data_IF_559756854463
#
_entry.id   IF_559756854463
#
_cell.length_a   1.000
_cell.length_b   1.000
_cell.length_c   1.000
_cell.angle_alpha   90.00
_cell.angle_beta   90.00
_cell.angle_gamma   90.00
#
_symmetry.space_group_name_H-M   'P 1'
#
loop_
_entity.id
_entity.type
_entity.pdbx_description
1 polymer ?
#
# COMPACT_ATOMS: atom_id res chain seq x y z
N UNK A 1 -19.95 -22.58 -19.01
CA UNK A 1 -19.57 -21.21 -18.06
C UNK A 1 -19.59 -21.31 -16.89
N UNK A 2 -18.15 -20.42 -17.02
CA UNK A 2 -17.57 -19.84 -15.49
C UNK A 2 -17.80 -18.80 -15.07
N UNK A 3 -18.79 -19.07 -14.00
CA UNK A 3 -19.66 -17.71 -13.36
C UNK A 3 -18.70 -17.18 -12.35
N UNK A 4 -17.58 -16.16 -13.39
CA UNK A 4 -16.25 -15.37 -12.85
C UNK A 4 -17.15 -15.04 -11.52
N UNK A 5 -16.42 -15.58 -10.34
CA UNK A 5 -16.97 -14.65 -8.39
C UNK A 5 -15.54 -14.01 -8.35
N UNK A 6 -16.24 -12.67 -8.76
CA UNK A 6 -15.82 -11.06 -8.29
C UNK A 6 -15.29 -11.00 -6.85
N UNK A 7 -14.02 -11.22 -6.79
CA UNK A 7 -13.30 -10.99 -5.65
C UNK A 7 -13.45 -9.99 -5.65
N UNK A 8 -14.18 -9.55 -4.46
CA UNK A 8 -14.42 -7.79 -3.35
C UNK A 8 -12.86 -7.90 -3.02
N UNK A 9 -12.59 -7.18 -3.77
CA UNK A 9 -11.05 -6.40 -3.33
C UNK A 9 -11.49 -5.41 -2.79
N UNK A 10 -11.37 -5.39 -1.26
CA UNK A 10 -11.44 -4.04 -0.29
C UNK A 10 -10.86 -2.96 -0.85
N UNK A 11 -11.59 -2.49 -1.18
CA UNK A 11 -10.85 -0.99 -1.28
C UNK A 11 -10.90 0.32 -0.22
N UNK A 12 -10.05 0.45 0.61
CA UNK A 12 -9.97 1.61 1.57
C UNK A 12 -10.20 2.82 0.76
N UNK A 13 -11.27 3.55 0.72
CA UNK A 13 -11.61 4.58 0.39
C UNK A 13 -11.19 6.06 1.20
N UNK A 14 -10.38 6.31 0.66
CA UNK A 14 -9.58 7.86 1.37
C UNK A 14 -10.03 8.84 0.40
N UNK A 15 -11.10 9.58 0.73
CA UNK A 15 -11.90 10.43 -0.12
C UNK A 15 -11.14 11.64 0.68
N UNK A 16 -10.08 12.20 0.50
CA UNK A 16 -9.33 13.74 0.82
C UNK A 16 -9.90 14.71 -0.04
N UNK A 17 -11.12 15.34 0.61
CA UNK A 17 -12.07 16.03 0.17
C UNK A 17 -11.32 17.74 0.83
N UNK A 18 -10.81 18.40 0.21
CA UNK A 18 -10.44 19.45 0.69
C UNK A 18 -11.55 19.96 1.87
N UNK A 19 -11.63 20.43 2.85
CA UNK A 19 -12.71 21.24 3.65
C UNK A 19 -13.87 20.30 4.26
N UNK A 20 -14.21 18.78 3.97
CA UNK A 20 -14.84 18.04 4.19
C UNK A 20 -14.90 16.96 5.77
N UNK A 21 -15.32 17.44 6.88
CA UNK A 21 -15.16 16.14 7.68
C UNK A 21 -15.90 15.41 7.55
N UNK A 22 -15.91 14.59 6.51
CA UNK A 22 -17.65 13.66 6.26
C UNK A 22 -17.21 12.51 6.07
N UNK A 23 -17.65 12.05 6.59
CA UNK A 23 -17.24 10.00 5.79
C UNK A 23 -17.79 9.80 4.93
N UNK A 24 -17.37 8.92 3.91
CA UNK A 24 -18.43 8.65 2.46
C UNK A 24 -17.54 7.13 2.11
N UNK A 25 -18.74 6.63 1.54
CA UNK A 25 -18.60 5.53 1.17
C UNK A 25 -18.93 5.31 -0.42
N UNK A 26 -18.31 4.40 -1.47
CA UNK A 26 -18.54 4.28 -2.73
C UNK A 26 -19.27 3.36 -2.97
N UNK A 27 -20.69 3.73 -3.87
CA UNK A 27 -20.84 2.26 -4.11
C UNK A 27 -21.95 2.74 -5.34
N UNK A 28 -21.55 1.58 -6.56
CA UNK A 28 -21.42 1.77 -8.03
C UNK A 28 -21.42 2.78 -8.41
N UNK A 29 -20.03 3.32 -8.30
CA UNK A 29 -19.57 4.73 -8.21
C UNK A 29 -20.16 5.90 -7.59
N UNK A 30 -20.96 5.94 -7.49
CA UNK A 30 -21.94 6.88 -6.35
C UNK A 30 -20.55 7.41 -4.92
N UNK A 31 -20.93 8.49 -4.52
CA UNK A 31 -20.24 8.57 -3.67
C UNK A 31 -21.64 9.27 -2.63
N UNK A 32 -21.51 8.27 -1.30
CA UNK A 32 -22.87 8.04 -0.36
C UNK A 32 -22.19 8.47 0.77
N UNK A 33 -22.76 9.83 1.64
CA UNK A 33 -22.33 10.09 3.00
C UNK A 33 -22.59 8.82 4.09
N UNK A 34 -21.75 8.09 4.56
CA UNK A 34 -21.41 7.43 5.57
C UNK A 34 -22.84 7.69 6.97
N UNK A 35 -23.45 6.47 7.37
CA UNK A 35 -24.28 6.63 8.29
C UNK A 35 -23.52 6.02 9.86
N UNK A 36 -22.24 5.97 9.74
CA UNK A 36 -21.77 6.00 10.71
C UNK A 36 -20.16 6.82 10.14
N UNK A 37 -19.65 7.56 11.43
CA UNK A 37 -18.40 7.86 11.56
C UNK A 37 -17.35 7.25 12.56
N UNK A 38 -16.86 6.38 11.22
CA UNK A 38 -15.56 5.52 11.77
C UNK A 38 -13.97 6.22 11.69
N UNK A 39 -14.07 7.47 11.02
CA UNK A 39 -13.16 8.30 10.81
C UNK A 39 -12.93 9.59 11.99
N UNK A 40 -12.23 9.83 12.37
CA UNK A 40 -12.13 10.98 13.54
C UNK A 40 -11.16 11.80 13.36
N UNK A 41 -11.37 13.54 12.82
CA UNK A 41 -10.06 14.08 12.46
C UNK A 41 -9.90 14.59 13.69
N UNK A 42 -8.18 14.58 13.92
CA UNK A 42 -7.63 14.91 15.16
C UNK A 42 -6.99 16.23 14.94
N UNK A 43 -6.60 16.88 13.41
CA UNK A 43 -5.81 17.95 13.27
C UNK A 43 -5.84 18.39 11.65
N UNK A 44 -5.92 19.63 11.70
CA UNK A 44 -6.35 20.02 9.79
C UNK A 44 -5.47 21.33 10.06
N UNK A 45 -4.57 22.00 9.00
CA UNK A 45 -3.80 23.08 9.09
C UNK A 45 -3.93 23.49 7.81
N UNK A 46 -3.93 24.36 7.23
CA UNK A 46 -3.30 24.99 6.28
C UNK A 46 -2.48 25.94 5.91
N UNK A 47 -1.05 25.74 5.31
CA UNK A 47 -0.60 26.61 5.17
C UNK A 47 0.56 26.87 4.16
N UNK A 48 0.54 28.13 3.63
CA UNK A 48 1.61 27.84 2.01
C UNK A 48 0.91 26.99 0.70
N UNK A 49 -0.54 26.79 0.41
CA UNK A 49 -0.64 26.03 -0.14
C UNK A 49 -0.13 24.80 0.08
N UNK A 50 -0.30 24.05 1.31
CA UNK A 50 0.16 22.64 1.74
C UNK A 50 -1.15 22.52 2.92
N UNK A 51 -1.71 21.57 2.86
CA UNK A 51 -3.12 20.94 3.23
C UNK A 51 -2.74 19.96 4.16
N UNK A 52 -2.66 19.76 5.65
CA UNK A 52 -2.21 18.81 6.43
C UNK A 52 -3.61 18.25 7.07
N UNK A 53 -3.88 17.05 6.94
CA UNK A 53 -4.91 16.68 7.50
C UNK A 53 -4.36 15.05 8.55
N UNK A 54 -4.50 14.96 9.75
CA UNK A 54 -4.39 14.07 10.82
C UNK A 54 -5.69 13.75 11.42
N UNK A 55 -6.23 12.23 10.89
CA UNK A 55 -7.64 11.63 11.50
C UNK A 55 -7.08 10.15 12.09
N UNK A 56 -8.25 9.40 12.62
CA UNK A 56 -7.86 8.27 13.13
C UNK A 56 -9.05 7.00 12.70
N UNK A 57 -8.67 5.96 12.67
CA UNK A 57 -10.06 5.10 12.48
C UNK A 57 -9.72 4.26 13.14
N UNK A 58 -10.55 3.07 14.01
CA UNK A 58 -10.25 1.56 14.33
C UNK A 58 -10.03 0.75 13.05
N UNK A 59 -8.96 -0.02 13.64
CA UNK A 59 -8.12 -1.28 13.09
C UNK A 59 -10.02 -2.14 12.14
N UNK A 60 -10.36 -2.12 12.96
CA UNK A 60 -12.03 -2.94 13.10
C UNK A 60 -12.80 -1.85 13.53
N UNK A 61 -13.84 -1.98 12.57
CA UNK A 61 -15.19 -0.98 13.45
C UNK A 61 -16.29 -1.56 14.04
N UNK A 62 -17.64 -1.45 14.10
CA UNK A 62 -18.58 -2.19 14.24
C UNK A 62 -19.07 -2.23 13.01
N UNK A 63 -18.86 -1.44 11.88
CA UNK A 63 -20.07 -1.08 10.69
C UNK A 63 -19.19 -2.33 9.51
N UNK A 64 -20.39 -2.83 9.55
CA UNK A 64 -20.52 -4.23 8.21
C UNK A 64 -19.99 -3.75 7.28
N UNK A 65 -20.42 -2.27 7.19
CA UNK A 65 -20.12 -1.86 4.89
C UNK A 65 -18.46 -1.67 4.89
N UNK A 66 -18.13 -1.59 6.24
CA UNK A 66 -16.47 -0.70 6.60
C UNK A 66 -15.74 -1.96 6.20
N UNK A 67 -14.40 -1.75 5.16
CA UNK A 67 -13.07 -2.86 5.44
C UNK A 67 -12.51 -2.74 6.77
N UNK A 68 -12.43 -4.09 7.32
CA UNK A 68 -11.30 -4.15 8.37
C UNK A 68 -9.94 -4.37 7.60
N UNK A 69 -9.16 -3.45 8.56
CA UNK A 69 -7.81 -2.90 7.95
C UNK A 69 -6.93 -4.62 8.75
N UNK A 70 -6.23 -5.35 8.54
CA UNK A 70 -5.76 -6.16 8.96
C UNK A 70 -4.32 -6.56 8.16
N UNK A 71 -3.69 -7.70 8.97
CA UNK A 71 -1.99 -8.05 8.06
C UNK A 71 -2.46 -7.84 6.35
N UNK A 72 -1.05 -7.89 6.26
CA UNK A 72 -1.27 -7.50 4.27
C UNK A 72 -0.79 -6.39 3.67
N UNK A 73 -1.27 -6.51 2.54
CA UNK A 73 -1.38 -4.68 2.01
C UNK A 73 -2.64 -4.85 1.51
N UNK A 74 -3.53 -3.82 2.48
CA UNK A 74 -4.24 -3.32 1.93
C UNK A 74 -4.30 -2.12 0.13
N UNK A 75 -5.10 -1.93 -0.48
CA UNK A 75 -5.07 -0.93 -1.26
C UNK A 75 -6.22 0.18 -0.76
N UNK A 76 -4.99 1.32 -0.70
CA UNK A 76 -5.48 2.70 -0.63
C UNK A 76 -5.85 3.56 -1.70
N UNK A 77 -7.30 3.88 -1.87
CA UNK A 77 -7.36 4.77 -3.01
C UNK A 77 -7.07 6.38 -2.58
N UNK A 78 -7.04 7.28 -3.74
CA UNK A 78 -7.24 8.52 -3.30
C UNK A 78 -7.33 9.26 -4.55
N UNK A 79 -8.36 10.18 -3.88
CA UNK A 79 -8.78 11.68 -5.44
C UNK A 79 -8.54 12.66 -4.71
N UNK A 80 -8.22 14.23 -5.63
CA UNK A 80 -8.20 15.52 -4.82
C UNK A 80 -8.73 16.05 -6.16
N UNK A 81 -9.43 17.36 -6.10
CA UNK A 81 -10.18 18.43 -7.22
C UNK A 81 -9.28 19.19 -6.83
N UNK A 82 -9.36 20.70 -7.91
CA UNK A 82 -8.50 21.52 -8.02
C UNK A 82 -9.56 23.23 -7.68
N UNK A 83 -10.74 22.46 -7.13
CA UNK A 83 -11.66 23.57 -6.30
C UNK A 83 -12.19 22.35 -4.94
N UNK A 84 -12.51 23.52 -4.09
CA UNK A 84 -12.81 22.97 -2.31
C UNK A 84 -14.19 22.72 -3.46
N UNK A 85 -14.63 21.51 -2.46
CA UNK A 85 -16.12 21.10 -2.43
C UNK A 85 -17.51 22.12 -2.07
N UNK A 86 -18.30 22.54 -2.73
CA UNK A 86 -19.09 23.07 -2.39
C UNK A 86 -19.47 21.99 -1.14
N UNK A 87 -20.61 22.53 -0.26
CA UNK A 87 -21.41 21.79 1.15
C UNK A 87 -22.87 21.68 0.24
N UNK A 88 -22.67 20.24 0.23
CA UNK A 88 -24.22 19.17 -0.81
C UNK A 88 -23.75 19.22 -2.54
N UNK A 89 -23.03 20.13 -2.46
CA UNK A 89 -22.73 20.19 -4.26
C UNK A 89 -22.22 18.76 -4.94
N UNK A 90 -21.77 18.83 -6.11
CA UNK A 90 -21.25 17.74 -6.40
C UNK A 90 -19.75 18.11 -6.69
N UNK A 91 -19.50 16.65 -6.30
CA UNK A 91 -17.74 16.16 -5.90
C UNK A 91 -16.95 16.59 -7.30
N UNK A 92 -17.85 16.26 -8.57
CA UNK A 92 -17.59 15.60 -9.54
C UNK A 92 -16.86 14.74 -9.92
N UNK A 93 -16.36 13.86 -11.34
CA UNK A 93 -15.27 12.99 -11.45
C UNK A 93 -14.36 13.86 -11.69
N UNK A 94 -12.69 13.51 -10.84
CA UNK A 94 -11.79 13.59 -10.60
C UNK A 94 -10.58 13.56 -11.94
N UNK A 95 -11.38 12.67 -13.02
CA UNK A 95 -10.30 12.73 -14.01
C UNK A 95 -9.22 11.60 -13.91
N UNK A 96 -7.74 12.07 -14.46
CA UNK A 96 -6.34 11.75 -13.23
C UNK A 96 -5.79 11.84 -12.55
N UNK A 97 -7.08 13.14 -11.87
CA UNK A 97 -6.32 13.07 -10.11
C UNK A 97 -6.52 12.21 -9.48
N UNK A 98 -6.56 10.96 -9.39
CA UNK A 98 -6.89 9.84 -8.65
C UNK A 98 -6.18 8.65 -8.65
N UNK A 99 -6.13 8.36 -7.45
CA UNK A 99 -5.12 6.79 -7.89
C UNK A 99 -5.19 5.57 -6.86
N UNK A 100 -4.72 5.04 -6.44
CA UNK A 100 -4.37 4.02 -5.62
C UNK A 100 -2.95 3.18 -5.23
N UNK A 101 -2.52 2.96 -3.95
CA UNK A 101 -1.69 2.57 -4.04
C UNK A 101 -1.61 1.39 -2.55
N UNK A 102 -0.95 0.15 -3.21
CA UNK A 102 -0.66 -0.66 -1.84
C UNK A 102 0.36 -0.09 -1.14
N UNK A 103 -0.31 -0.29 0.57
CA UNK A 103 -0.10 0.03 1.53
C UNK A 103 0.25 -1.35 2.71
N UNK A 104 1.48 -1.47 3.45
CA UNK A 104 0.64 -2.10 4.33
C UNK A 104 0.90 -1.25 6.06
N UNK A 105 -0.51 -1.40 6.67
CA UNK A 105 -0.47 -0.79 7.86
C UNK A 105 -0.21 -1.40 8.59
N UNK A 106 -0.67 -2.82 9.27
CA UNK A 106 0.25 -3.43 9.92
C UNK A 106 0.86 -4.15 9.65
N UNK A 107 2.20 -4.17 9.87
CA UNK A 107 3.09 -4.89 9.81
C UNK A 107 3.01 -5.96 10.77
N UNK A 108 3.41 -7.41 10.17
CA UNK A 108 3.50 -8.05 11.28
C UNK A 108 4.95 -7.45 11.03
N UNK A 109 5.61 -7.02 12.58
CA UNK A 109 7.15 -7.02 12.85
C UNK A 109 7.26 -8.53 13.22
N UNK A 110 7.47 -9.44 12.52
CA UNK A 110 9.01 -9.96 12.80
C UNK A 110 9.73 -9.32 13.12
N UNK A 111 9.92 -9.43 14.68
CA UNK A 111 11.38 -8.51 14.88
C UNK A 111 12.52 -7.86 13.64
N UNK A 112 12.12 -7.34 13.54
CA UNK A 112 13.65 -6.41 12.34
C UNK A 112 14.24 -7.31 13.26
N UNK A 113 15.30 -8.23 12.49
CA UNK A 113 16.14 -9.21 13.40
C UNK A 113 17.44 -8.32 13.31
N UNK A 114 17.54 -7.43 14.39
CA UNK A 114 18.78 -6.46 14.53
C UNK A 114 20.39 -7.50 14.47
N UNK A 115 20.22 -7.34 13.01
CA UNK A 115 21.64 -8.00 12.82
C UNK A 115 22.78 -6.71 13.50
N UNK A 116 23.35 -7.50 14.44
CA UNK A 116 24.66 -6.34 15.42
C UNK A 116 25.84 -6.02 13.60
N UNK A 117 26.02 -4.82 13.68
CA UNK A 117 26.50 -4.61 12.60
C UNK A 117 28.20 -5.79 12.02
N UNK A 118 28.30 -6.92 13.09
CA UNK A 118 29.68 -7.55 12.82
C UNK A 118 29.58 -8.58 12.95
N UNK A 119 27.80 -9.48 12.39
CA UNK A 119 27.42 -11.01 12.97
C UNK A 119 26.88 -11.40 11.61
N UNK A 120 27.32 -10.18 10.95
CA UNK A 120 26.40 -10.95 9.04
C UNK A 120 27.57 -11.03 8.39
N UNK A 121 27.45 -11.49 6.58
CA UNK A 121 28.55 -11.48 6.03
C UNK A 121 27.50 -11.36 4.41
N UNK A 122 28.23 -10.41 3.77
CA UNK A 122 27.34 -9.96 2.80
C UNK A 122 27.55 -10.13 1.55
N UNK A 123 26.82 -10.62 0.18
CA UNK A 123 26.87 -11.71 -1.19
C UNK A 123 26.28 -10.05 -1.90
N UNK A 124 26.86 -9.86 -2.87
CA UNK A 124 26.34 -9.43 -4.08
C UNK A 124 26.03 -10.35 -5.07
N UNK A 125 24.92 -10.54 -5.34
CA UNK A 125 24.37 -11.24 -6.25
C UNK A 125 23.86 -10.89 -7.52
N UNK A 126 25.07 -10.46 -8.87
CA UNK A 126 24.60 -9.82 -9.79
C UNK A 126 24.27 -10.50 -10.88
N UNK A 127 23.09 -10.43 -11.65
CA UNK A 127 22.76 -10.96 -12.84
C UNK A 127 23.16 -10.17 -13.64
N UNK A 128 23.94 -10.17 -14.79
CA UNK A 128 25.01 -9.71 -15.83
C UNK A 128 24.63 -9.98 -16.89
N UNK A 129 23.98 -9.42 -18.46
CA UNK A 129 24.74 -9.95 -19.12
C UNK A 129 23.07 -10.67 -19.56
N UNK A 130 21.89 -10.88 -19.49
CA UNK A 130 21.04 -11.56 -19.75
C UNK A 130 20.35 -10.81 -21.39
N UNK A 131 20.46 -11.24 -21.97
CA UNK A 131 19.98 -10.93 -23.51
C UNK A 131 18.28 -11.35 -23.04
N UNK A 132 17.30 -10.19 -22.67
CA UNK A 132 15.45 -10.73 -22.37
C UNK A 132 15.45 -11.59 -23.64
N UNK A 133 14.59 -12.52 -23.95
CA UNK A 133 13.95 -12.56 -25.22
C UNK A 133 12.56 -12.06 -25.57
N UNK A 134 12.27 -11.80 -26.71
CA UNK A 134 10.93 -11.08 -26.90
C UNK A 134 9.45 -11.54 -26.56
N UNK A 135 9.73 -12.77 -25.63
CA UNK A 135 8.48 -13.04 -25.24
C UNK A 135 7.75 -12.28 -24.04
N UNK A 136 6.77 -12.24 -23.98
CA UNK A 136 5.55 -11.72 -23.06
C UNK A 136 5.94 -12.12 -21.39
N UNK A 137 6.53 -13.34 -21.02
CA UNK A 137 7.25 -13.87 -19.80
C UNK A 137 8.40 -14.64 -20.07
N UNK A 138 9.18 -14.05 -19.19
CA UNK A 138 10.74 -15.15 -19.59
C UNK A 138 11.15 -15.39 -17.90
N UNK A 139 11.32 -16.57 -17.70
CA UNK A 139 11.86 -17.46 -15.97
C UNK A 139 13.53 -17.42 -16.54
N UNK A 140 14.32 -16.68 -15.49
CA UNK A 140 15.26 -16.83 -15.63
C UNK A 140 16.24 -17.52 -14.23
N UNK A 141 16.74 -18.59 -14.48
CA UNK A 141 17.47 -19.31 -13.19
C UNK A 141 19.23 -19.35 -13.68
N UNK A 142 20.56 -18.68 -12.74
CA UNK A 142 21.48 -19.00 -12.68
C UNK A 142 22.00 -19.21 -11.31
N UNK A 143 23.05 -20.25 -11.28
CA UNK A 143 23.46 -20.91 -9.88
C UNK A 143 24.98 -20.07 -9.87
N UNK A 144 24.95 -19.50 -8.52
CA UNK A 144 26.06 -18.75 -8.01
C UNK A 144 27.25 -19.86 -6.56
N UNK A 145 28.10 -19.60 -7.17
CA UNK A 145 29.28 -20.31 -6.36
C UNK A 145 29.53 -18.94 -4.85
N UNK A 146 29.28 -19.88 -3.70
CA UNK A 146 29.85 -19.19 -2.62
C UNK A 146 30.93 -18.91 -2.12
N UNK A 147 31.60 -17.44 -2.05
CA UNK A 147 32.81 -17.72 -2.20
C UNK A 147 33.67 -18.50 -0.71
N UNK A 148 34.49 -18.77 -1.22
CA UNK A 148 35.23 -19.67 0.01
C UNK A 148 35.26 -19.21 1.52
N UNK A 149 35.72 -17.96 1.05
CA UNK A 149 35.94 -17.34 2.62
C UNK A 149 34.69 -16.92 3.61
N UNK A 150 33.31 -17.47 3.21
CA UNK A 150 32.46 -17.84 3.52
C UNK A 150 32.45 -18.67 4.76
N UNK A 151 32.59 -18.42 5.72
CA UNK A 151 32.49 -19.98 6.86
C UNK A 151 30.35 -20.60 6.99
N UNK A 152 29.82 -20.82 6.76
CA UNK A 152 28.64 -21.46 6.84
C UNK A 152 28.14 -22.32 7.82
N UNK A 153 28.02 -22.32 9.14
CA UNK A 153 27.76 -23.02 9.98
C UNK A 153 26.50 -23.77 9.82
N UNK A 154 26.55 -24.77 10.19
CA UNK A 154 25.18 -25.52 9.89
C UNK A 154 23.87 -25.22 10.00
N UNK A 155 24.04 -24.08 10.94
CA UNK A 155 22.66 -23.34 11.31
C UNK A 155 22.67 -21.65 10.72
N UNK A 156 22.95 -21.48 9.14
CA UNK A 156 23.43 -20.35 9.02
C UNK A 156 21.58 -19.59 8.74
N UNK A 157 21.33 -18.58 8.87
CA UNK A 157 20.22 -18.05 8.60
C UNK A 157 20.42 -16.95 6.95
N UNK A 158 20.08 -17.08 5.93
CA UNK A 158 19.96 -16.16 4.61
C UNK A 158 18.94 -15.39 4.26
N UNK A 159 19.08 -14.35 4.39
CA UNK A 159 18.02 -12.88 4.38
C UNK A 159 18.32 -12.24 3.06
N UNK A 160 17.32 -12.06 2.47
CA UNK A 160 17.09 -11.04 1.14
C UNK A 160 17.13 -9.84 1.74
N UNK A 161 17.90 -9.08 1.46
CA UNK A 161 18.23 -7.47 1.63
C UNK A 161 17.24 -6.56 0.87
N UNK A 162 17.88 -6.57 -0.16
CA UNK A 162 17.08 -6.39 -1.51
C UNK A 162 17.16 -6.68 -2.97
N UNK A 163 16.12 -6.44 -3.91
CA UNK A 163 16.25 -6.39 -5.40
C UNK A 163 16.14 -5.27 -6.04
N UNK A 164 17.00 -5.35 -6.80
CA UNK A 164 17.16 -4.07 -7.70
C UNK A 164 16.96 -4.15 -9.02
N UNK A 165 16.30 -4.39 -9.74
CA UNK A 165 16.21 -4.17 -11.38
C UNK A 165 17.01 -2.97 -12.09
N UNK A 166 17.78 -2.73 -12.84
CA UNK A 166 18.18 -1.47 -13.19
C UNK A 166 18.06 -2.16 -14.92
#
# INVERSE_FOLDING_TARGET
MVKNKIRNVGVVAMIILTGMETNVHRRINILLVAQSQDWNLLYSSESNGINIFKFTRKIKSCDKDDMIIDQGSPYVIYAYGEKDPIDGGDISYHGMNRGGKVVSFISSSSQSDTFVADDHEIIDIVISNVILPKENTYYYCEMFHVPKEFNFPVSTKILLKSISIT
#
